data_IF_915663118691
#
_entry.id   IF_915663118691
#
_cell.length_a   1.000
_cell.length_b   1.000
_cell.length_c   1.000
_cell.angle_alpha   90.00
_cell.angle_beta   90.00
_cell.angle_gamma   90.00
#
_symmetry.space_group_name_H-M   'P 1'
#
loop_
_entity.id
_entity.type
_entity.pdbx_description
1 polymer ?
#
# COMPACT_ATOMS: atom_id res chain seq x y z
N UNK A 1 6.44 -20.07 7.98
CA UNK A 1 6.80 -19.06 6.51
C UNK A 1 7.80 -17.92 6.86
N UNK A 2 8.49 -17.69 5.89
CA UNK A 2 8.92 -16.44 6.21
C UNK A 2 8.12 -15.46 5.43
N UNK A 3 7.94 -14.19 5.65
CA UNK A 3 7.51 -13.12 5.42
C UNK A 3 7.33 -11.66 5.79
N UNK A 4 7.74 -10.66 5.06
CA UNK A 4 8.24 -9.23 5.58
C UNK A 4 9.45 -9.17 6.52
N UNK A 5 10.22 -10.03 6.14
CA UNK A 5 11.25 -10.44 7.02
C UNK A 5 11.42 -11.34 8.18
N UNK A 6 9.72 -11.67 9.05
CA UNK A 6 9.57 -12.47 10.00
C UNK A 6 8.90 -13.90 9.97
N UNK A 7 9.91 -14.58 10.25
CA UNK A 7 9.64 -15.99 10.82
C UNK A 7 8.28 -16.51 11.40
N UNK A 8 7.19 -17.09 11.21
CA UNK A 8 6.20 -17.48 11.95
C UNK A 8 5.62 -18.66 11.55
N UNK A 9 5.18 -18.96 12.41
CA UNK A 9 4.23 -20.72 12.60
C UNK A 9 2.88 -19.98 11.98
N UNK A 10 1.97 -20.59 11.24
CA UNK A 10 0.53 -20.55 10.66
C UNK A 10 -0.03 -21.44 11.73
N UNK A 11 -1.39 -20.72 11.97
CA UNK A 11 -2.11 -21.20 12.87
C UNK A 11 -3.39 -22.00 12.03
N UNK A 12 -3.78 -21.06 11.41
CA UNK A 12 -4.94 -20.85 10.45
C UNK A 12 -5.08 -20.48 9.39
N UNK A 13 -5.48 -20.69 8.11
CA UNK A 13 -5.74 -19.19 7.22
C UNK A 13 -7.03 -19.38 6.71
N UNK A 14 -7.61 -18.43 6.37
CA UNK A 14 -8.51 -18.23 5.30
C UNK A 14 -8.64 -17.29 4.01
N UNK A 15 -8.31 -17.60 2.79
CA UNK A 15 -8.33 -16.89 1.67
C UNK A 15 -6.95 -16.30 2.20
N UNK A 16 -6.78 -14.51 1.98
CA UNK A 16 -5.94 -13.54 2.10
C UNK A 16 -5.40 -13.69 3.63
N UNK A 17 -5.86 -14.50 4.31
CA UNK A 17 -6.17 -14.12 5.99
C UNK A 17 -4.92 -15.11 6.43
N UNK A 18 -4.20 -15.04 7.32
CA UNK A 18 -3.48 -16.65 8.23
C UNK A 18 -3.83 -15.60 9.78
N UNK A 19 -3.75 -16.16 10.58
CA UNK A 19 -3.65 -16.43 12.00
C UNK A 19 -2.04 -17.23 12.30
N UNK A 20 -0.92 -16.36 12.66
CA UNK A 20 -0.02 -17.12 13.12
C UNK A 20 1.01 -16.37 14.01
N UNK A 21 1.86 -17.22 14.83
CA UNK A 21 2.81 -16.53 15.83
C UNK A 21 4.25 -16.68 15.49
N UNK A 22 4.84 -15.37 15.45
CA UNK A 22 5.64 -15.06 15.27
C UNK A 22 6.53 -15.97 15.98
N UNK A 23 7.71 -15.90 15.64
CA UNK A 23 9.76 -16.69 16.09
C UNK A 23 9.66 -15.67 17.46
N UNK A 24 9.69 -16.62 18.40
CA UNK A 24 10.20 -15.91 19.78
C UNK A 24 8.83 -14.70 20.47
N UNK A 25 7.79 -14.63 19.57
CA UNK A 25 6.41 -14.46 20.88
C UNK A 25 5.54 -15.57 21.07
N UNK A 26 4.96 -14.72 21.49
CA UNK A 26 3.82 -15.75 22.92
C UNK A 26 2.46 -15.39 21.97
N UNK A 27 2.19 -14.62 21.40
CA UNK A 27 0.78 -14.33 21.10
C UNK A 27 0.56 -14.09 19.61
N UNK A 28 -0.75 -14.99 19.51
CA UNK A 28 -1.56 -14.91 17.74
C UNK A 28 -1.33 -13.21 17.15
N UNK A 29 -0.62 -13.27 15.92
CA UNK A 29 -1.15 -11.96 14.98
C UNK A 29 -1.60 -12.33 13.93
N UNK A 30 -1.70 -11.59 13.02
CA UNK A 30 -2.09 -11.57 11.78
C UNK A 30 -1.53 -11.32 10.73
N UNK A 31 -1.55 -12.15 9.70
CA UNK A 31 -0.78 -11.65 8.59
C UNK A 31 -1.57 -12.14 7.04
N UNK A 32 -1.88 -11.33 6.52
CA UNK A 32 -2.53 -10.92 5.15
C UNK A 32 -1.38 -11.28 3.87
N UNK A 33 -2.37 -10.82 2.58
CA UNK A 33 -1.41 -10.95 1.67
C UNK A 33 -2.26 -10.55 0.38
N UNK A 34 -1.27 -9.89 -0.87
CA UNK A 34 -2.63 -9.61 -1.81
C UNK A 34 -2.21 -10.65 -2.90
N UNK A 35 -1.44 -11.37 -2.65
CA UNK A 35 -1.08 -12.93 -3.51
C UNK A 35 1.00 -12.50 -3.79
N UNK A 36 1.20 -11.45 -3.86
CA UNK A 36 2.53 -10.47 -4.04
C UNK A 36 3.02 -9.98 -2.88
N UNK A 37 2.89 -9.60 -1.77
CA UNK A 37 3.41 -8.88 -0.27
C UNK A 37 2.71 -9.23 0.36
N UNK A 38 3.14 -9.48 1.51
CA UNK A 38 2.46 -9.83 2.66
C UNK A 38 2.67 -8.97 3.98
N UNK A 39 1.73 -8.67 4.61
CA UNK A 39 1.72 -7.93 5.91
C UNK A 39 1.67 -8.09 7.26
N UNK A 40 2.03 -8.46 8.15
CA UNK A 40 1.95 -8.31 9.30
C UNK A 40 1.17 -7.68 10.19
N UNK A 41 0.48 -7.86 11.22
CA UNK A 41 -0.40 -6.75 11.61
C UNK A 41 -0.47 -7.74 13.50
N UNK A 42 -0.66 -6.35 14.43
CA UNK A 42 -1.71 -7.25 16.01
C UNK A 42 -2.78 -7.71 15.65
N UNK A 43 -3.36 -6.85 15.14
CA UNK A 43 -4.93 -6.60 14.50
C UNK A 43 -5.11 -7.26 12.60
N UNK A 44 -6.33 -7.98 12.64
CA UNK A 44 -6.64 -7.85 11.48
C UNK A 44 -6.39 -6.22 10.40
N UNK A 45 -7.15 -5.41 11.07
CA UNK A 45 -6.98 -3.92 10.11
C UNK A 45 -5.78 -3.03 10.08
N UNK A 46 -4.60 -3.78 11.18
CA UNK A 46 -3.38 -3.34 11.42
C UNK A 46 -2.77 -3.81 9.85
N UNK A 47 -2.72 -5.34 10.05
CA UNK A 47 -2.29 -5.76 9.08
C UNK A 47 -2.57 -5.68 7.71
N UNK A 48 -4.01 -4.93 7.48
CA UNK A 48 -4.63 -4.68 6.26
C UNK A 48 -3.73 -3.17 5.72
N UNK A 49 -4.19 -2.42 7.19
CA UNK A 49 -3.51 -1.28 6.48
C UNK A 49 -1.95 -0.87 6.20
N UNK A 50 -1.03 -2.35 6.67
CA UNK A 50 0.30 -2.19 6.61
C UNK A 50 0.16 -2.52 5.32
N UNK A 51 -0.40 -3.19 4.71
CA UNK A 51 -0.28 -4.31 3.56
C UNK A 51 -0.26 -2.92 2.15
N UNK A 52 -1.14 -2.14 2.16
CA UNK A 52 -1.49 -0.80 1.76
C UNK A 52 -0.12 -0.08 0.97
N UNK A 53 0.30 -0.22 1.97
CA UNK A 53 1.97 0.31 1.75
C UNK A 53 3.53 -0.49 0.78
N UNK A 54 2.73 -1.87 1.51
CA UNK A 54 4.27 -2.56 0.57
C UNK A 54 4.09 -2.95 -0.95
N UNK A 55 5.05 -2.63 -1.18
CA UNK A 55 5.46 -2.49 -2.34
C UNK A 55 6.81 -3.58 -2.79
N UNK A 56 6.73 -4.90 -3.53
CA UNK A 56 7.56 -5.78 -3.40
C UNK A 56 8.65 -5.76 -4.45
N UNK A 57 8.09 -4.72 -5.99
CA UNK A 57 8.90 -4.45 -6.76
C UNK A 57 8.21 -2.47 -6.78
N UNK A 58 9.15 -1.64 -7.92
CA UNK A 58 8.95 -0.66 -8.63
C UNK A 58 8.74 -0.50 -9.71
N UNK A 59 8.05 -1.61 -10.08
CA UNK A 59 7.92 -1.69 -11.85
C UNK A 59 6.86 -0.64 -12.24
N UNK A 60 7.15 0.24 -12.67
CA UNK A 60 6.12 1.62 -13.32
C UNK A 60 5.17 0.94 -14.38
N UNK A 61 5.58 -0.39 -15.01
CA UNK A 61 5.22 -1.02 -15.84
C UNK A 61 3.42 -0.77 -15.58
N UNK A 62 3.46 -1.26 -14.77
CA UNK A 62 1.86 -2.09 -14.26
C UNK A 62 1.26 -0.62 -14.34
N UNK A 63 1.59 0.76 -14.28
CA UNK A 63 0.62 1.97 -14.21
C UNK A 63 0.94 1.98 -15.81
N UNK A 64 1.81 1.93 -16.35
CA UNK A 64 2.05 2.36 -18.11
C UNK A 64 0.41 2.76 -18.29
N UNK A 65 0.19 3.60 -19.28
CA UNK A 65 -0.88 3.98 -19.86
C UNK A 65 -2.27 4.95 -19.03
N UNK A 66 -2.00 4.65 -17.53
CA UNK A 66 -3.31 5.42 -16.34
C UNK A 66 -3.13 6.60 -17.22
N UNK A 67 -4.54 7.24 -17.06
CA UNK A 67 -4.87 8.41 -17.60
C UNK A 67 -5.58 9.64 -16.43
N UNK A 68 -5.59 11.01 -16.21
CA UNK A 68 -6.68 11.43 -15.58
C UNK A 68 -7.74 11.02 -14.89
N UNK A 69 -8.38 10.40 -15.83
CA UNK A 69 -9.73 10.23 -16.30
C UNK A 69 -10.17 8.73 -15.02
N UNK A 70 -8.51 7.93 -14.65
CA UNK A 70 -9.29 7.05 -14.25
C UNK A 70 -9.20 7.01 -12.59
N UNK A 71 -10.24 5.89 -12.51
CA UNK A 71 -11.01 5.80 -11.07
C UNK A 71 -10.27 4.09 -10.24
N UNK A 72 -9.83 5.10 -9.16
CA UNK A 72 -9.29 2.98 -8.88
C UNK A 72 -9.03 3.70 -6.81
N UNK A 73 -9.23 2.29 -6.66
CA UNK A 73 -9.01 2.55 -5.06
C UNK A 73 -7.88 2.65 -3.70
N UNK A 74 -8.30 3.70 -3.00
CA UNK A 74 -6.88 4.31 -2.20
C UNK A 74 -5.91 3.65 -2.22
N UNK A 75 -5.75 2.39 -1.70
CA UNK A 75 -4.97 1.32 -2.24
C UNK A 75 -3.87 1.30 -2.92
N UNK A 76 -4.75 1.16 -4.26
CA UNK A 76 -4.47 1.14 -5.33
C UNK A 76 -2.93 2.52 -6.18
N UNK A 77 -4.55 3.51 -5.23
CA UNK A 77 -3.61 5.18 -5.54
C UNK A 77 -1.81 5.08 -5.23
N UNK A 78 -2.64 4.47 -4.01
CA UNK A 78 -1.24 4.68 -2.51
C UNK A 78 0.13 4.48 -3.32
N UNK A 79 -0.10 2.79 -3.47
CA UNK A 79 0.73 1.95 -4.43
C UNK A 79 1.37 2.58 -5.38
N UNK A 80 0.56 3.17 -6.53
CA UNK A 80 1.01 3.73 -7.94
C UNK A 80 1.86 5.05 -7.59
N UNK A 81 1.41 5.80 -6.48
CA UNK A 81 2.18 6.65 -6.51
C UNK A 81 3.41 6.52 -5.62
N UNK A 82 3.70 5.61 -4.52
CA UNK A 82 5.02 5.65 -3.94
C UNK A 82 5.96 4.74 -5.33
N UNK A 83 5.26 3.98 -6.28
CA UNK A 83 6.05 3.22 -7.39
C UNK A 83 6.45 4.21 -8.50
N UNK A 84 5.42 4.90 -8.90
CA UNK A 84 5.93 6.25 -9.88
C UNK A 84 7.20 7.28 -9.25
N UNK A 85 6.66 7.51 -8.39
CA UNK A 85 7.61 8.94 -7.20
C UNK A 85 9.08 8.70 -6.47
N UNK A 86 8.93 6.96 -6.50
CA UNK A 86 9.74 5.81 -5.37
C UNK A 86 9.55 7.29 -3.90
N UNK A 87 8.86 7.37 -3.61
CA UNK A 87 8.25 7.92 -2.10
C UNK A 87 8.25 7.06 -0.86
N UNK A 88 9.01 7.29 -0.16
CA UNK A 88 8.96 6.28 1.13
C UNK A 88 7.53 6.02 1.92
N UNK A 89 7.50 4.86 2.49
CA UNK A 89 6.53 4.33 3.10
C UNK A 89 5.85 5.78 4.05
N UNK A 90 6.86 5.90 5.03
CA UNK A 90 6.63 7.04 6.62
C UNK A 90 6.01 8.35 5.71
N UNK A 91 6.33 9.08 4.77
CA UNK A 91 5.86 9.99 4.18
C UNK A 91 4.54 10.13 3.96
N UNK A 92 4.15 8.73 2.55
CA UNK A 92 2.98 8.85 2.20
C UNK A 92 2.15 8.60 3.41
N UNK A 93 2.27 7.93 4.08
CA UNK A 93 1.64 7.00 4.86
C UNK A 93 1.09 8.54 6.33
N UNK A 94 1.95 9.48 6.27
CA UNK A 94 1.75 10.71 7.38
C UNK A 94 0.92 11.72 6.66
N UNK A 95 0.99 11.71 4.67
CA UNK A 95 0.57 12.13 4.25
C UNK A 95 -1.14 11.84 3.91
N UNK A 96 -1.13 10.86 3.86
CA UNK A 96 -2.70 10.31 3.95
C UNK A 96 -3.69 10.00 5.60
N UNK A 97 -2.68 10.05 6.40
CA UNK A 97 -3.72 9.84 7.81
C UNK A 97 -3.82 11.53 7.89
N UNK A 98 -2.91 12.80 7.24
CA UNK A 98 -3.64 13.89 7.75
C UNK A 98 -4.82 14.48 6.92
N UNK A 99 -5.03 14.03 5.36
CA UNK A 99 -6.42 14.13 5.21
C UNK A 99 -7.50 13.62 6.09
N UNK A 100 -8.42 14.14 6.04
CA UNK A 100 -9.56 14.12 6.65
C UNK A 100 -10.63 13.46 5.68
N UNK A 101 -10.28 12.24 4.79
CA UNK A 101 -11.42 11.81 4.17
C UNK A 101 -11.44 10.66 4.15
N UNK A 102 -12.83 10.08 4.45
CA UNK A 102 -12.75 8.27 4.40
C UNK A 102 -13.44 7.93 2.80
N UNK A 103 -12.88 8.08 1.86
CA UNK A 103 -13.40 8.06 0.39
C UNK A 103 -12.18 6.83 -0.04
N UNK A 104 -12.97 6.17 -0.33
CA UNK A 104 -11.99 4.63 -0.18
C UNK A 104 -11.58 4.60 -2.14
N UNK A 105 -12.15 5.76 -2.56
CA UNK A 105 -11.89 5.71 -4.28
C UNK A 105 -11.26 6.77 -4.77
N UNK A 106 -10.32 7.09 -5.81
CA UNK A 106 -10.12 8.24 -6.04
C UNK A 106 -9.69 8.22 -7.74
N UNK A 107 -10.06 9.73 -8.76
CA UNK A 107 -9.90 9.62 -9.78
C UNK A 107 -7.92 10.21 -10.20
N UNK A 108 -7.50 9.71 -10.99
CA UNK A 108 -6.24 10.40 -11.12
C UNK A 108 -5.90 11.57 -11.21
N UNK A 109 -6.75 12.37 -11.65
CA UNK A 109 -7.08 13.74 -11.53
C UNK A 109 -6.97 14.42 -10.35
N UNK A 110 -8.01 13.94 -9.02
CA UNK A 110 -8.16 14.22 -7.94
C UNK A 110 -6.27 14.12 -7.15
N UNK A 111 -5.69 13.16 -6.97
CA UNK A 111 -4.77 12.75 -6.81
C UNK A 111 -3.09 13.66 -6.78
N UNK A 112 -3.70 14.13 -8.19
CA UNK A 112 -2.71 15.00 -9.01
C UNK A 112 -2.87 16.40 -8.18
N UNK A 113 -4.05 17.04 -8.16
CA UNK A 113 -4.21 17.84 -7.15
C UNK A 113 -4.03 17.83 -5.74
N UNK A 114 -4.63 17.18 -5.08
CA UNK A 114 -4.13 16.64 -3.84
C UNK A 114 -2.90 16.60 -3.59
N UNK A 115 -1.68 16.09 -4.17
CA UNK A 115 -0.24 15.66 -4.21
C UNK A 115 0.35 17.46 -4.35
N UNK A 116 -0.49 18.22 -4.94
CA UNK A 116 0.38 19.48 -5.68
C UNK A 116 1.51 19.74 -4.02
N UNK A 117 2.38 20.38 -4.55
CA UNK A 117 3.24 20.61 -3.76
C UNK A 117 4.46 19.09 -2.69
N UNK A 118 3.88 17.91 -2.72
CA UNK A 118 4.15 17.30 -2.30
C UNK A 118 5.49 16.46 -2.66
N UNK A 119 6.43 15.41 -2.27
CA UNK A 119 7.72 14.66 -2.76
C UNK A 119 6.76 14.18 -4.02
N UNK A 120 7.60 14.29 -5.07
CA UNK A 120 7.32 13.15 -6.37
C UNK A 120 5.93 14.07 -7.04
N UNK A 121 5.32 14.86 -6.60
CA UNK A 121 4.06 15.41 -7.79
C UNK A 121 4.28 15.94 -9.34
N UNK A 122 5.73 16.33 -9.17
CA UNK A 122 6.04 16.35 -10.82
C UNK A 122 6.29 15.33 -11.52
N UNK A 123 7.00 14.23 -11.05
CA UNK A 123 7.00 13.23 -11.53
C UNK A 123 6.17 12.29 -11.79
N UNK A 124 5.12 12.48 -10.95
CA UNK A 124 3.74 11.35 -10.87
C UNK A 124 2.92 12.21 -12.33
N UNK A 125 3.10 13.93 -12.21
CA UNK A 125 2.55 14.45 -13.35
C UNK A 125 3.03 13.88 -14.58
N UNK A 126 4.45 13.78 -14.79
CA UNK A 126 5.04 13.65 -15.99
C UNK A 126 4.76 12.23 -16.51
N UNK A 127 4.66 11.37 -15.84
CA UNK A 127 4.47 9.72 -15.71
C UNK A 127 2.83 9.62 -16.01
N UNK A 128 1.79 10.07 -15.74
CA UNK A 128 0.51 10.05 -16.07
C UNK A 128 0.46 11.27 -17.66
N UNK A 129 1.25 11.95 -17.81
CA UNK A 129 1.21 12.69 -19.05
C UNK A 129 0.24 14.02 -18.79
N UNK A 130 0.81 14.86 -17.92
CA UNK A 130 -0.08 16.12 -17.78
C UNK A 130 1.05 17.39 -17.28
#
# INVERSE_FOLDING_TARGET
MIADGILSKIIRHKGDVYKVVNHGEKTQSYLVTDGVNYAHGKTLKEARDSLVYKISDRDKSAYKGKTPGDVMSKAEIIKMYRVVTGACEGGVRAFVEAQDSEKEKYKVSEIIELTKGQYGHEEFKKFIGV
#
